data_IF_896324135644
#
_entry.id   IF_896324135644
#
_cell.length_a   1.000
_cell.length_b   1.000
_cell.length_c   1.000
_cell.angle_alpha   90.00
_cell.angle_beta   90.00
_cell.angle_gamma   90.00
#
_symmetry.space_group_name_H-M   'P 1'
#
loop_
_entity.id
_entity.type
_entity.pdbx_description
1 polymer ?
#
# COMPACT_ATOMS: atom_id res chain seq x y z
N UNK A 1 -1.12 -29.76 -25.21
CA UNK A 1 0.19 -30.07 -23.99
C UNK A 1 0.45 -28.77 -23.70
N UNK A 2 0.23 -28.42 -22.31
CA UNK A 2 0.46 -27.42 -21.65
C UNK A 2 2.00 -27.56 -21.49
N UNK A 3 2.89 -26.52 -21.52
CA UNK A 3 4.48 -26.67 -21.08
C UNK A 3 4.57 -26.85 -19.50
N UNK A 4 5.12 -27.83 -19.22
CA UNK A 4 5.14 -27.75 -17.85
C UNK A 4 5.96 -27.06 -17.25
N UNK A 5 5.30 -25.87 -16.63
CA UNK A 5 6.36 -25.44 -16.17
C UNK A 5 7.11 -25.70 -15.28
N UNK A 6 8.37 -24.54 -15.14
CA UNK A 6 9.13 -25.10 -13.92
C UNK A 6 8.56 -24.84 -12.47
N UNK A 7 8.64 -24.81 -11.28
CA UNK A 7 7.67 -24.39 -10.02
C UNK A 7 8.48 -22.83 -10.02
N UNK A 8 9.38 -22.19 -10.00
CA UNK A 8 9.93 -20.80 -9.89
C UNK A 8 8.58 -19.87 -10.84
N UNK A 9 8.85 -20.93 -12.13
CA UNK A 9 7.41 -19.92 -13.09
C UNK A 9 6.33 -19.90 -12.88
N UNK A 10 5.39 -21.20 -12.24
CA UNK A 10 4.26 -21.60 -11.55
C UNK A 10 4.60 -20.54 -10.25
N UNK A 11 4.92 -20.39 -9.55
CA UNK A 11 5.02 -19.35 -8.58
C UNK A 11 4.92 -18.12 -8.59
N UNK A 12 5.52 -17.54 -9.88
CA UNK A 12 5.34 -15.95 -10.68
C UNK A 12 4.46 -15.72 -10.92
N UNK A 13 3.82 -16.80 -11.84
CA UNK A 13 2.77 -16.26 -12.45
C UNK A 13 1.59 -16.67 -11.36
N UNK A 14 1.66 -17.59 -9.78
CA UNK A 14 0.67 -17.29 -8.83
C UNK A 14 0.66 -16.03 -8.16
N UNK A 15 1.97 -15.78 -8.39
CA UNK A 15 2.06 -14.13 -7.67
C UNK A 15 1.17 -13.10 -8.82
N UNK A 16 0.95 -13.33 -9.78
CA UNK A 16 0.86 -12.18 -10.63
C UNK A 16 -1.12 -12.71 -10.46
N UNK A 17 -1.44 -13.97 -10.18
CA UNK A 17 -2.70 -13.85 -10.13
C UNK A 17 -3.85 -13.66 -8.75
N UNK A 18 -2.91 -13.50 -7.58
CA UNK A 18 -3.00 -13.15 -6.60
C UNK A 18 -3.36 -11.57 -6.55
N UNK A 19 -2.86 -10.56 -7.44
CA UNK A 19 -3.02 -9.42 -7.69
C UNK A 19 -4.34 -8.93 -8.54
N UNK A 20 -4.96 -10.30 -9.22
CA UNK A 20 -6.38 -10.19 -10.06
C UNK A 20 -7.40 -10.73 -9.21
N UNK A 21 -7.05 -11.35 -8.03
CA UNK A 21 -7.80 -11.72 -7.29
C UNK A 21 -8.45 -13.46 -7.80
N UNK A 22 -7.47 -13.96 -8.44
CA UNK A 22 -8.05 -15.21 -9.06
C UNK A 22 -6.98 -16.45 -8.47
N UNK A 23 -6.13 -16.12 -7.85
CA UNK A 23 -5.67 -17.05 -6.64
C UNK A 23 -5.84 -17.04 -5.16
N UNK A 24 -5.53 -17.85 -3.91
CA UNK A 24 -6.20 -17.13 -3.09
C UNK A 24 -4.42 -17.37 -2.73
N UNK A 25 -4.54 -16.68 -1.24
CA UNK A 25 -3.02 -16.54 -0.60
C UNK A 25 -2.81 -17.67 -0.08
N UNK A 26 -3.58 -19.00 0.27
CA UNK A 26 -3.35 -20.70 0.71
C UNK A 26 -2.70 -20.81 -0.62
N UNK A 27 -3.64 -21.25 -1.63
CA UNK A 27 -2.50 -21.65 -3.05
C UNK A 27 -1.12 -21.41 -2.96
N UNK A 28 -1.02 -19.59 -2.93
CA UNK A 28 0.71 -19.60 -3.46
C UNK A 28 1.40 -20.16 -2.04
N UNK A 29 0.75 -19.94 -0.58
CA UNK A 29 1.37 -21.28 0.70
C UNK A 29 1.69 -22.23 -0.03
N UNK A 30 1.43 -23.31 -0.80
CA UNK A 30 1.21 -24.34 -1.17
C UNK A 30 2.25 -24.19 -2.23
N UNK A 31 2.30 -23.49 -2.94
CA UNK A 31 3.25 -23.29 -3.83
C UNK A 31 4.60 -23.28 -2.98
N UNK A 32 4.68 -22.63 -2.66
CA UNK A 32 6.29 -22.34 -1.79
C UNK A 32 6.73 -23.07 -1.20
N UNK A 33 5.51 -24.29 -0.78
CA UNK A 33 6.17 -25.20 0.49
C UNK A 33 5.90 -26.29 -0.69
N UNK A 34 5.67 -26.37 -1.77
CA UNK A 34 6.36 -27.43 -2.61
C UNK A 34 7.56 -27.32 -3.20
N UNK A 35 8.59 -26.06 -3.28
CA UNK A 35 9.93 -26.33 -3.69
C UNK A 35 10.92 -26.92 -2.61
N UNK A 36 11.72 -27.77 -2.88
CA UNK A 36 12.79 -28.76 -1.72
C UNK A 36 14.25 -27.70 -1.98
N UNK A 37 14.45 -27.38 -0.67
CA UNK A 37 15.06 -27.12 0.09
C UNK A 37 16.18 -27.90 1.00
N UNK A 38 17.49 -27.57 0.77
CA UNK A 38 18.34 -28.54 1.67
C UNK A 38 17.92 -27.51 3.28
N UNK A 39 18.26 -28.65 4.53
CA UNK A 39 18.46 -27.92 5.43
C UNK A 39 19.24 -26.61 5.82
N UNK A 40 20.64 -26.70 5.08
CA UNK A 40 21.99 -25.99 5.23
C UNK A 40 21.15 -24.73 4.25
N UNK A 41 20.61 -24.62 3.46
CA UNK A 41 19.46 -23.72 2.65
C UNK A 41 18.71 -22.74 3.59
N UNK A 42 17.78 -23.76 4.27
CA UNK A 42 16.43 -23.17 5.51
C UNK A 42 17.48 -22.53 6.68
N UNK A 43 18.70 -23.11 7.05
CA UNK A 43 19.43 -22.49 7.86
C UNK A 43 20.37 -21.19 7.81
N UNK A 44 20.87 -20.79 6.26
CA UNK A 44 21.46 -19.67 6.19
C UNK A 44 20.07 -19.32 4.72
N UNK A 45 18.99 -19.48 4.76
CA UNK A 45 18.09 -18.93 4.23
C UNK A 45 17.79 -17.01 3.62
N UNK A 46 18.73 -16.19 4.24
CA UNK A 46 19.35 -14.92 4.08
C UNK A 46 19.69 -14.72 3.29
N UNK A 47 21.44 -15.53 3.74
CA UNK A 47 22.26 -15.33 2.10
C UNK A 47 22.27 -15.76 0.91
N UNK A 48 21.66 -17.48 1.38
CA UNK A 48 20.60 -18.49 -0.22
C UNK A 48 19.76 -17.42 -0.95
N UNK A 49 18.78 -16.60 -0.31
CA UNK A 49 17.76 -15.80 -0.78
C UNK A 49 17.99 -14.87 -1.63
N UNK A 50 19.48 -13.76 -1.30
CA UNK A 50 20.40 -13.43 -2.23
C UNK A 50 20.96 -13.49 -3.21
N UNK A 51 21.60 -14.84 -2.99
CA UNK A 51 21.85 -15.83 -4.44
C UNK A 51 21.07 -16.22 -5.51
N UNK A 52 19.66 -16.60 -5.01
CA UNK A 52 18.78 -16.68 -6.05
C UNK A 52 17.69 -16.10 -6.38
N UNK A 53 17.19 -15.13 -5.32
CA UNK A 53 16.56 -14.04 -6.13
C UNK A 53 15.02 -14.28 -6.30
N UNK A 54 13.91 -13.30 -6.92
CA UNK A 54 12.91 -13.85 -7.24
C UNK A 54 11.80 -14.53 -6.77
N UNK A 55 11.43 -15.50 -7.39
CA UNK A 55 9.93 -16.18 -6.63
C UNK A 55 10.81 -17.02 -5.69
N UNK A 56 11.80 -18.14 -5.98
CA UNK A 56 12.68 -19.09 -5.44
C UNK A 56 12.74 -18.46 -4.06
N UNK A 57 13.87 -17.26 -3.77
CA UNK A 57 14.02 -16.64 -2.72
C UNK A 57 12.96 -16.51 -1.72
N UNK A 58 11.49 -15.97 -2.32
CA UNK A 58 10.55 -15.52 -1.59
C UNK A 58 10.09 -17.19 -1.04
N UNK A 59 10.31 -17.71 -1.67
CA UNK A 59 9.81 -19.42 -1.09
C UNK A 59 10.15 -20.06 -0.33
N UNK A 60 11.90 -19.47 -0.34
CA UNK A 60 12.41 -20.32 0.61
C UNK A 60 12.33 -19.74 2.06
N UNK A 61 12.59 -18.25 2.23
CA UNK A 61 12.14 -17.49 3.28
C UNK A 61 11.16 -17.47 3.70
N UNK A 62 10.00 -17.37 3.20
CA UNK A 62 8.35 -17.95 3.74
C UNK A 62 8.33 -19.51 4.42
N UNK A 63 9.59 -20.79 3.85
CA UNK A 63 9.62 -22.18 4.72
C UNK A 63 10.55 -21.67 6.04
N UNK A 64 11.49 -21.07 5.90
CA UNK A 64 12.38 -20.89 6.81
C UNK A 64 11.88 -20.01 7.63
N UNK A 65 10.68 -18.51 7.68
CA UNK A 65 10.16 -18.02 8.44
C UNK A 65 8.89 -18.84 9.27
N UNK A 66 8.48 -19.74 8.70
CA UNK A 66 7.58 -21.27 9.33
C UNK A 66 8.54 -21.85 10.42
N UNK A 67 9.41 -22.51 10.02
CA UNK A 67 10.22 -22.87 10.65
C UNK A 67 10.60 -22.37 11.90
N UNK A 68 10.92 -20.49 11.89
CA UNK A 68 11.86 -20.10 12.91
C UNK A 68 10.93 -19.86 13.70
N UNK A 69 10.97 -19.61 15.40
CA UNK A 69 10.53 -19.70 16.23
C UNK A 69 11.06 -18.56 17.07
N UNK A 70 11.99 -18.28 16.76
CA UNK A 70 12.48 -16.80 17.67
C UNK A 70 11.71 -15.79 16.75
N UNK A 71 11.26 -14.60 17.42
CA UNK A 71 10.08 -13.58 16.71
C UNK A 71 11.28 -12.80 16.36
N UNK A 72 12.12 -11.85 16.21
CA UNK A 72 13.51 -11.41 15.99
C UNK A 72 13.88 -11.58 14.67
N UNK A 73 14.43 -13.03 14.79
CA UNK A 73 14.82 -13.83 13.51
C UNK A 73 13.89 -13.93 11.99
N UNK A 74 12.17 -13.98 12.84
CA UNK A 74 11.13 -14.50 11.88
C UNK A 74 10.91 -13.09 10.69
N UNK A 75 11.19 -11.93 12.07
CA UNK A 75 10.82 -10.67 11.48
C UNK A 75 12.11 -10.12 10.28
N UNK A 76 13.38 -10.71 10.46
CA UNK A 76 14.04 -10.62 9.54
C UNK A 76 14.00 -11.07 8.60
N UNK A 77 13.70 -12.43 8.72
CA UNK A 77 13.47 -12.80 7.27
C UNK A 77 11.83 -12.58 6.75
N UNK A 78 10.82 -12.38 7.38
CA UNK A 78 9.61 -11.85 6.63
C UNK A 78 10.14 -10.36 6.16
N UNK A 79 11.17 -9.65 6.61
CA UNK A 79 11.43 -8.32 6.12
C UNK A 79 12.05 -8.27 4.97
N UNK A 80 13.18 -9.36 4.77
CA UNK A 80 13.79 -9.40 3.81
C UNK A 80 12.92 -10.18 2.30
N UNK A 81 11.89 -11.09 2.64
CA UNK A 81 11.32 -11.47 2.01
C UNK A 81 10.40 -10.69 0.80
N UNK A 82 9.77 -9.26 2.06
CA UNK A 82 9.17 -8.37 1.48
C UNK A 82 10.06 -7.42 1.21
N UNK A 83 11.05 -7.40 1.06
CA UNK A 83 11.85 -6.24 0.39
C UNK A 83 12.24 -7.06 -0.80
N UNK A 84 12.76 -8.42 -1.25
CA UNK A 84 12.64 -8.60 -2.45
C UNK A 84 11.52 -8.86 -3.22
N UNK A 85 10.43 -9.00 -2.79
CA UNK A 85 8.58 -8.96 -3.72
C UNK A 85 8.92 -7.50 -3.70
N UNK A 86 8.81 -6.29 -2.84
CA UNK A 86 9.17 -4.95 -3.34
C UNK A 86 9.36 -4.58 -4.59
N UNK A 87 10.99 -5.20 -5.24
CA UNK A 87 11.67 -5.05 -6.10
C UNK A 87 11.26 -5.74 -6.91
N UNK A 88 10.57 -6.87 -6.78
CA UNK A 88 10.35 -7.57 -8.25
C UNK A 88 8.80 -6.89 -8.37
N UNK A 89 8.22 -6.32 -7.79
CA UNK A 89 6.64 -5.62 -7.59
C UNK A 89 5.45 -6.91 -7.74
N UNK A 90 6.00 -7.36 -6.85
CA UNK A 90 4.87 -8.57 -5.89
C UNK A 90 4.69 -8.38 -4.70
N UNK A 91 4.66 -7.24 -3.92
CA UNK A 91 4.44 -6.88 -2.93
C UNK A 91 3.22 -7.42 -1.74
N UNK A 92 2.20 -6.80 -2.85
CA UNK A 92 0.93 -7.30 -2.29
C UNK A 92 0.69 -9.51 -2.38
N UNK A 93 0.98 -9.73 -3.08
CA UNK A 93 1.07 -11.09 -3.10
C UNK A 93 2.09 -11.41 -1.89
N UNK A 94 3.29 -11.01 -1.92
CA UNK A 94 4.17 -11.72 -0.61
C UNK A 94 3.41 -11.37 0.50
N UNK A 95 2.88 -9.96 1.19
CA UNK A 95 2.55 -9.72 2.00
C UNK A 95 0.73 -10.57 2.46
N UNK A 96 0.31 -10.79 1.64
CA UNK A 96 -0.95 -12.21 1.42
C UNK A 96 -0.30 -13.14 1.91
N UNK A 97 0.86 -14.24 1.43
CA UNK A 97 1.02 -14.96 1.66
C UNK A 97 1.73 -15.09 3.08
N UNK A 98 2.06 -13.78 3.95
CA UNK A 98 2.88 -14.10 4.52
C UNK A 98 2.25 -13.75 6.20
N UNK A 99 0.90 -12.95 5.75
CA UNK A 99 -0.16 -12.74 6.80
C UNK A 99 -0.03 -13.18 7.70
N UNK A 100 0.14 -14.85 7.85
CA UNK A 100 -0.46 -15.89 9.40
C UNK A 100 0.95 -15.37 10.13
N UNK A 101 2.17 -15.51 9.68
CA UNK A 101 3.25 -15.27 10.39
C UNK A 101 3.74 -13.92 10.85
N UNK A 102 3.69 -12.87 9.83
CA UNK A 102 3.03 -11.15 10.09
C UNK A 102 2.37 -10.78 11.67
N UNK A 103 1.12 -11.76 11.58
CA UNK A 103 0.36 -11.72 12.64
C UNK A 103 0.51 -12.06 13.81
N UNK A 104 1.54 -13.47 13.82
CA UNK A 104 2.32 -13.68 14.90
C UNK A 104 3.43 -12.75 15.52
N UNK A 105 3.78 -11.50 14.98
CA UNK A 105 4.97 -10.85 15.50
C UNK A 105 4.41 -9.61 16.40
N UNK A 106 4.40 -9.90 17.72
CA UNK A 106 4.25 -8.83 18.60
C UNK A 106 5.02 -7.16 18.62
N UNK A 107 4.06 -6.10 18.66
CA UNK A 107 5.30 -4.89 19.28
C UNK A 107 6.22 -5.36 20.74
N UNK A 108 7.58 -4.93 20.55
CA UNK A 108 8.46 -4.62 21.21
C UNK A 108 9.36 -4.51 21.45
N UNK A 109 10.43 -3.67 22.36
CA UNK A 109 11.22 -3.20 22.39
C UNK A 109 12.26 -3.76 21.18
N UNK A 110 12.77 -4.83 21.03
CA UNK A 110 13.66 -5.53 20.38
C UNK A 110 13.51 -5.49 18.59
N UNK A 111 11.76 -5.07 18.26
CA UNK A 111 11.25 -5.17 16.99
C UNK A 111 11.17 -3.60 16.65
N UNK A 112 11.18 -2.85 17.22
CA UNK A 112 11.26 -1.37 16.64
C UNK A 112 11.56 -0.85 15.39
N UNK A 113 12.65 -2.18 14.79
CA UNK A 113 13.28 -2.05 13.56
C UNK A 113 12.62 -1.88 12.74
N UNK A 114 11.22 -3.30 12.98
CA UNK A 114 10.46 -3.77 12.35
C UNK A 114 9.61 -2.81 11.90
N UNK A 115 9.19 -2.21 12.95
CA UNK A 115 7.69 -1.64 12.70
C UNK A 115 7.35 -0.92 11.58
N UNK A 116 8.28 -0.33 10.78
CA UNK A 116 7.60 0.40 9.43
C UNK A 116 7.09 -1.12 8.84
N UNK A 117 8.22 -2.15 8.53
CA UNK A 117 7.77 -3.08 7.31
C UNK A 117 6.49 -3.49 7.88
N UNK A 118 6.13 -4.10 9.23
CA UNK A 118 5.24 -4.48 10.04
C UNK A 118 3.67 -3.02 9.68
N UNK A 119 3.76 -2.32 9.55
CA UNK A 119 2.56 -1.58 9.53
C UNK A 119 2.42 -1.23 7.96
N UNK A 120 3.54 -0.92 7.09
CA UNK A 120 3.42 -1.59 6.18
C UNK A 120 2.13 -2.73 5.47
N UNK A 121 2.80 -3.93 5.74
CA UNK A 121 2.56 -4.88 5.94
C UNK A 121 1.04 -5.18 6.26
N UNK A 122 0.41 -4.34 7.48
CA UNK A 122 -0.88 -4.15 7.48
C UNK A 122 -1.68 -3.36 7.11
N UNK A 123 -1.28 -2.20 6.46
CA UNK A 123 -2.00 -1.44 5.75
C UNK A 123 -2.28 -2.00 4.23
N UNK A 124 -1.73 -2.65 3.57
CA UNK A 124 -1.29 -3.38 2.52
C UNK A 124 -2.91 -4.14 2.66
N UNK A 125 -2.42 -4.93 3.84
CA UNK A 125 -3.75 -6.31 4.12
C UNK A 125 -5.33 -5.58 4.53
N UNK A 126 -5.36 -4.39 4.90
CA UNK A 126 -6.64 -3.54 5.39
C UNK A 126 -6.91 -4.12 6.90
N UNK A 127 -5.66 -4.38 7.64
CA UNK A 127 -5.68 -4.54 9.07
C UNK A 127 -5.84 -3.70 9.67
N UNK A 128 -6.79 -2.82 10.11
CA UNK A 128 -6.43 -1.61 10.80
C UNK A 128 -6.26 -1.95 12.25
N UNK A 129 -7.00 -2.96 12.96
CA UNK A 129 -6.42 -3.23 14.54
C UNK A 129 -4.96 -3.76 14.45
N UNK A 130 -4.34 -4.45 13.70
CA UNK A 130 -2.74 -4.86 13.98
C UNK A 130 -1.73 -3.14 14.01
N UNK A 131 -2.47 -2.36 12.95
CA UNK A 131 -1.48 -1.13 12.35
C UNK A 131 -1.80 -0.29 13.64
N UNK A 132 -3.07 0.05 14.72
CA UNK A 132 -3.05 0.40 15.46
C UNK A 132 -2.55 0.01 16.78
N UNK A 133 -2.40 -1.46 16.93
CA UNK A 133 -1.70 -1.93 18.27
C UNK A 133 -0.15 -1.68 17.78
N UNK A 134 0.86 -1.70 16.98
CA UNK A 134 2.22 -0.87 16.47
C UNK A 134 1.89 0.65 16.56
N UNK A 135 1.08 1.03 15.89
CA UNK A 135 0.96 2.53 16.24
C UNK A 135 1.06 3.08 18.00
N UNK A 136 0.25 2.56 18.34
CA UNK A 136 -0.04 2.53 19.99
C UNK A 136 1.32 2.09 20.61
N UNK A 137 1.85 1.32 20.62
CA UNK A 137 3.00 0.84 20.97
C UNK A 137 4.32 1.34 20.64
N UNK A 138 4.30 2.42 19.27
CA UNK A 138 4.74 3.50 18.70
C UNK A 138 5.16 4.89 19.57
N UNK A 139 3.90 4.83 19.73
CA UNK A 139 3.38 6.17 20.60
C UNK A 139 4.08 6.37 22.08
N UNK A 140 3.72 5.36 22.45
CA UNK A 140 4.03 4.88 23.88
C UNK A 140 5.53 5.02 24.31
N UNK A 141 6.56 4.28 23.08
CA UNK A 141 7.99 4.51 22.99
C UNK A 141 8.48 5.38 22.92
N UNK A 142 8.33 6.32 21.80
CA UNK A 142 8.85 7.32 21.30
C UNK A 142 9.09 8.60 22.41
N UNK A 143 8.79 8.44 23.47
CA UNK A 143 9.23 9.13 24.59
C UNK A 143 10.60 9.16 25.13
N UNK A 144 10.77 7.61 25.23
CA UNK A 144 11.97 7.15 25.40
C UNK A 144 13.45 6.42 24.54
N UNK A 145 12.59 6.22 23.53
CA UNK A 145 13.61 5.67 22.47
C UNK A 145 13.64 6.66 21.17
N UNK A 146 14.76 7.17 20.46
CA UNK A 146 14.52 7.77 19.43
C UNK A 146 14.32 6.74 18.12
N UNK A 147 14.76 5.74 17.86
CA UNK A 147 14.48 4.57 17.52
C UNK A 147 12.90 4.41 17.27
N UNK A 148 12.45 4.48 18.10
CA UNK A 148 10.84 4.68 17.93
C UNK A 148 9.65 5.83 17.54
N UNK A 149 10.64 6.92 18.09
CA UNK A 149 10.19 8.32 17.77
C UNK A 149 10.45 7.98 16.14
N UNK A 150 12.00 8.17 15.76
CA UNK A 150 11.71 7.83 14.20
C UNK A 150 10.89 6.77 13.07
N UNK A 151 10.52 5.54 14.16
CA UNK A 151 9.64 4.60 13.36
C UNK A 151 8.45 5.14 13.30
N UNK A 152 8.00 5.53 14.38
CA UNK A 152 6.52 6.27 14.54
C UNK A 152 6.84 7.58 13.31
N UNK A 153 7.77 8.52 13.04
CA UNK A 153 7.61 9.66 12.17
C UNK A 153 7.54 8.97 10.81
N UNK A 154 7.91 8.28 10.57
CA UNK A 154 7.99 7.59 9.35
C UNK A 154 6.41 6.15 8.91
N UNK A 155 5.81 6.27 9.92
CA UNK A 155 4.66 5.21 10.16
C UNK A 155 3.26 6.28 9.96
N UNK A 156 3.24 7.39 11.10
CA UNK A 156 2.22 8.19 10.82
C UNK A 156 1.58 8.64 9.36
N UNK A 157 2.24 9.24 8.55
CA UNK A 157 2.02 9.68 6.93
C UNK A 157 0.83 8.91 6.36
N UNK A 158 1.55 6.96 6.32
CA UNK A 158 0.81 6.09 5.86
C UNK A 158 -0.47 5.96 6.84
N UNK A 159 -0.79 5.81 8.11
CA UNK A 159 -1.84 5.69 8.72
C UNK A 159 -2.51 6.63 8.37
N UNK A 160 -2.27 7.99 8.13
CA UNK A 160 -3.30 8.92 8.31
C UNK A 160 -4.02 8.74 6.35
N UNK A 161 -3.30 8.65 5.95
CA UNK A 161 -3.94 8.22 4.46
C UNK A 161 -4.63 7.36 4.26
N UNK A 162 -4.96 5.78 5.47
CA UNK A 162 -5.75 5.06 5.38
C UNK A 162 -7.10 6.04 5.89
N UNK A 163 -6.95 6.70 7.05
CA UNK A 163 -7.94 7.60 7.87
C UNK A 163 -7.83 7.01 9.41
N UNK A 164 -6.53 6.51 9.77
CA UNK A 164 -6.01 6.10 10.90
C UNK A 164 -5.56 7.59 11.45
N UNK A 165 -4.76 7.16 12.81
CA UNK A 165 -3.65 7.74 13.40
C UNK A 165 -4.38 8.42 14.29
N UNK A 166 -3.75 9.44 15.03
CA UNK A 166 -3.91 10.59 15.63
C UNK A 166 -4.55 11.89 14.72
N UNK A 167 -5.61 12.66 14.48
CA UNK A 167 -6.07 13.36 13.41
C UNK A 167 -5.64 14.70 14.35
N UNK A 168 -5.58 15.10 15.78
CA UNK A 168 -5.29 15.96 16.47
C UNK A 168 -4.25 16.32 16.38
N UNK A 169 -3.13 15.82 15.30
CA UNK A 169 -1.99 16.51 15.17
C UNK A 169 -2.17 16.97 13.58
N UNK A 170 -1.23 18.41 13.57
CA UNK A 170 -1.59 19.25 12.22
C UNK A 170 -1.05 18.26 10.88
N UNK A 171 -1.07 18.37 10.28
CA UNK A 171 -1.05 17.51 8.80
C UNK A 171 0.46 18.03 8.44
N UNK A 172 0.96 19.30 8.74
CA UNK A 172 1.87 19.64 8.26
C UNK A 172 2.85 19.30 9.54
N UNK A 173 2.79 19.02 10.64
CA UNK A 173 3.38 18.49 11.98
C UNK A 173 3.76 17.05 11.36
N UNK A 174 2.92 16.11 10.95
CA UNK A 174 3.34 14.73 10.56
C UNK A 174 4.49 15.02 9.36
N UNK A 175 3.85 15.80 8.18
CA UNK A 175 4.87 15.71 7.30
C UNK A 175 6.79 16.31 7.11
N UNK A 176 6.12 17.15 8.30
CA UNK A 176 7.87 17.74 9.10
C UNK A 176 8.38 16.49 9.45
N UNK A 177 8.31 15.99 10.67
CA UNK A 177 8.68 15.22 11.48
C UNK A 177 9.20 13.85 10.15
N UNK A 178 8.30 13.38 9.81
CA UNK A 178 8.54 12.63 8.45
C UNK A 178 9.78 12.86 7.83
N UNK A 179 9.80 14.21 7.13
CA UNK A 179 10.83 14.58 5.91
C UNK A 179 12.37 14.75 6.88
N UNK A 180 12.16 14.79 8.06
CA UNK A 180 13.08 15.11 8.66
C UNK A 180 14.15 13.64 9.08
N UNK A 181 13.31 12.45 8.50
CA UNK A 181 13.75 11.27 8.90
C UNK A 181 14.24 10.69 7.56
N UNK A 182 13.87 11.27 6.55
CA UNK A 182 14.27 10.76 5.04
C UNK A 182 15.09 11.93 4.17
N UNK A 183 15.60 12.48 5.03
CA UNK A 183 16.18 14.09 4.30
C UNK A 183 17.16 13.40 3.05
N UNK A 184 17.95 12.34 3.67
CA UNK A 184 19.31 12.11 3.07
C UNK A 184 18.42 10.38 1.12
N UNK A 185 17.18 10.64 1.30
CA UNK A 185 16.52 10.03 0.30
C UNK A 185 16.67 9.97 -1.19
N UNK A 186 17.64 9.19 -1.89
CA UNK A 186 17.32 9.85 -3.37
C UNK A 186 15.77 10.44 -3.99
N UNK A 187 15.12 10.16 -3.59
CA UNK A 187 13.53 10.34 -4.53
C UNK A 187 12.61 10.71 -3.20
N UNK A 188 13.51 11.63 -2.33
CA UNK A 188 12.71 12.73 -1.56
C UNK A 188 11.84 13.65 -2.31
N UNK A 189 12.12 14.21 -3.41
CA UNK A 189 11.19 15.00 -4.05
C UNK A 189 9.86 14.36 -4.28
N UNK A 190 10.42 13.73 -5.17
CA UNK A 190 8.91 12.72 -5.83
C UNK A 190 7.68 12.09 -4.77
N UNK A 191 9.09 11.19 -3.86
CA UNK A 191 7.31 11.08 -2.50
C UNK A 191 7.29 12.10 -1.70
N UNK A 192 7.61 12.66 -1.32
CA UNK A 192 7.30 14.14 -0.99
C UNK A 192 5.73 14.64 -1.96
N UNK A 193 6.30 15.10 -3.10
CA UNK A 193 4.98 15.54 -4.21
C UNK A 193 3.80 14.37 -3.99
N UNK A 194 4.17 12.93 -4.55
CA UNK A 194 3.36 12.14 -4.27
C UNK A 194 2.52 12.40 -3.00
N UNK A 195 3.03 12.25 -1.26
CA UNK A 195 2.27 12.16 -0.67
C UNK A 195 1.34 13.82 -0.15
N UNK A 196 1.83 14.46 -0.84
CA UNK A 196 1.42 15.85 -0.38
C UNK A 196 -0.15 15.67 -1.15
N UNK A 197 0.35 15.29 -3.00
CA UNK A 197 -0.72 15.06 -4.01
C UNK A 197 -1.95 14.30 -3.56
N UNK A 198 -1.70 13.49 -2.88
CA UNK A 198 -2.91 11.94 -2.08
C UNK A 198 -3.31 13.00 -1.01
N UNK A 199 -2.88 13.46 -0.26
CA UNK A 199 -3.68 13.84 1.00
C UNK A 199 -4.60 15.32 0.36
N UNK A 200 -4.26 16.10 -0.35
CA UNK A 200 -5.16 16.99 -1.26
C UNK A 200 -6.00 16.09 -2.06
N UNK A 201 -5.94 15.22 -2.88
CA UNK A 201 -6.89 14.37 -3.56
C UNK A 201 -7.93 13.67 -2.44
N UNK A 202 -7.41 13.42 -1.13
CA UNK A 202 -8.25 12.91 -0.10
C UNK A 202 -8.87 14.18 0.78
N UNK A 203 -8.78 15.62 0.08
CA UNK A 203 -9.56 16.57 1.14
C UNK A 203 -8.63 16.90 2.00
N UNK A 204 -7.21 16.49 2.46
CA UNK A 204 -6.44 17.20 3.20
C UNK A 204 -6.15 18.65 2.92
N UNK A 205 -6.17 19.59 4.19
CA UNK A 205 -5.78 20.73 3.75
C UNK A 205 -4.36 20.88 3.89
N UNK A 206 -3.37 21.12 3.08
CA UNK A 206 -1.54 21.88 3.04
C UNK A 206 -1.94 22.95 2.82
N UNK A 207 -1.03 23.65 3.52
CA UNK A 207 -0.10 25.27 3.56
C UNK A 207 0.47 25.32 2.02
N UNK A 208 0.13 26.79 1.93
CA UNK A 208 0.63 27.26 0.58
C UNK A 208 2.40 26.50 0.24
N UNK A 209 2.89 26.58 1.55
CA UNK A 209 4.40 25.90 1.11
C UNK A 209 4.37 24.79 0.84
N UNK A 210 3.62 23.88 1.35
CA UNK A 210 3.45 22.45 1.06
C UNK A 210 2.78 22.24 -0.41
N UNK A 211 1.92 22.94 -0.74
CA UNK A 211 1.55 23.18 -1.89
C UNK A 211 3.08 23.75 -3.42
N UNK A 212 3.89 24.35 -2.99
CA UNK A 212 4.80 25.09 -3.62
C UNK A 212 5.77 23.69 -3.56
N UNK A 213 5.82 22.95 -3.18
CA UNK A 213 6.36 21.51 -2.96
C UNK A 213 5.94 20.46 -3.75
N UNK A 214 4.98 20.61 -4.65
CA UNK A 214 4.43 19.47 -5.37
C UNK A 214 5.09 19.51 -6.91
N UNK A 215 5.96 18.47 -6.83
CA UNK A 215 6.09 18.62 -8.28
C UNK A 215 5.13 17.73 -9.16
N UNK A 216 4.43 18.06 -10.28
CA UNK A 216 3.60 17.31 -11.24
C UNK A 216 3.91 16.63 -12.13
N UNK A 217 5.49 17.19 -12.06
CA UNK A 217 6.27 16.51 -13.56
C UNK A 217 6.68 14.97 -13.07
N UNK A 218 6.01 14.14 -13.10
CA UNK A 218 6.52 12.89 -12.88
C UNK A 218 7.38 12.23 -13.76
N UNK A 219 8.17 11.23 -13.22
CA UNK A 219 9.13 10.33 -14.25
C UNK A 219 8.56 9.56 -15.89
N UNK A 220 9.61 10.90 -16.65
CA UNK A 220 9.18 9.97 -17.88
C UNK A 220 8.41 9.23 -18.45
N UNK A 221 8.52 7.97 -17.85
CA UNK A 221 7.95 6.74 -18.65
C UNK A 221 6.52 6.20 -17.61
N UNK A 222 5.71 7.40 -17.12
CA UNK A 222 4.63 6.73 -16.66
C UNK A 222 3.61 6.57 -17.47
N UNK A 223 2.56 5.66 -17.51
CA UNK A 223 1.61 5.03 -18.55
C UNK A 223 0.62 6.06 -18.21
N UNK A 224 -0.20 6.70 -19.16
CA UNK A 224 -1.24 7.31 -19.31
C UNK A 224 -2.67 6.34 -19.75
N UNK A 225 -3.75 6.58 -19.10
CA UNK A 225 -4.61 5.31 -19.83
C UNK A 225 -4.98 5.48 -21.09
N UNK A 226 -5.50 4.39 -21.41
CA UNK A 226 -6.22 4.20 -22.96
C UNK A 226 -6.87 6.05 -23.37
N UNK A 227 -6.78 6.64 -24.19
CA UNK A 227 -7.84 7.99 -24.21
C UNK A 227 -9.12 7.67 -24.15
N UNK A 228 -9.64 6.74 -24.55
CA UNK A 228 -11.11 6.60 -25.07
C UNK A 228 -11.80 6.39 -23.40
N UNK A 229 -11.37 5.27 -22.24
CA UNK A 229 -11.60 5.14 -20.94
C UNK A 229 -11.22 6.45 -20.42
N UNK A 230 -10.12 7.04 -20.58
CA UNK A 230 -9.70 8.38 -19.73
C UNK A 230 -10.63 9.56 -20.13
N UNK A 231 -11.38 9.76 -21.30
CA UNK A 231 -12.26 10.50 -21.50
C UNK A 231 -13.64 9.77 -21.04
N UNK A 232 -14.29 9.05 -21.64
CA UNK A 232 -15.34 8.17 -20.97
C UNK A 232 -15.24 8.16 -19.28
N UNK A 233 -14.45 8.10 -18.30
CA UNK A 233 -14.06 8.76 -17.12
C UNK A 233 -14.72 10.02 -16.87
N UNK A 234 -13.82 10.78 -17.48
CA UNK A 234 -13.95 12.07 -17.09
C UNK A 234 -15.60 12.57 -17.43
N UNK A 235 -16.06 12.32 -18.46
CA UNK A 235 -17.42 12.50 -19.07
C UNK A 235 -18.29 11.88 -17.92
N UNK A 236 -18.11 10.84 -17.35
CA UNK A 236 -19.07 9.57 -16.09
C UNK A 236 -18.68 11.09 -14.48
N UNK A 237 -17.70 10.84 -14.54
CA UNK A 237 -17.65 11.79 -13.20
C UNK A 237 -18.56 13.48 -13.40
N UNK A 238 -17.98 14.38 -14.74
CA UNK A 238 -19.18 15.31 -14.62
C UNK A 238 -20.92 15.32 -14.49
N UNK A 239 -21.35 14.07 -15.33
CA UNK A 239 -22.48 13.53 -15.42
C UNK A 239 -22.93 13.27 -13.79
N UNK A 240 -22.44 13.04 -12.94
CA UNK A 240 -22.68 12.24 -11.76
C UNK A 240 -22.10 13.59 -10.60
N UNK A 241 -21.33 14.70 -11.14
CA UNK A 241 -21.25 15.89 -10.15
C UNK A 241 -22.71 16.54 -10.82
N UNK A 242 -22.81 17.10 -11.73
CA UNK A 242 -24.44 17.84 -12.34
C UNK A 242 -25.33 17.25 -12.35
N UNK A 243 -26.09 15.87 -11.90
CA UNK A 243 -26.82 15.44 -10.98
C UNK A 243 -26.95 15.40 -9.64
N UNK A 244 -25.37 15.21 -8.67
CA UNK A 244 -25.66 15.64 -7.39
C UNK A 244 -26.22 16.99 -7.06
N UNK A 245 -25.54 17.80 -7.53
CA UNK A 245 -25.79 19.35 -7.66
C UNK A 245 -27.15 19.63 -7.98
N UNK A 246 -27.90 18.98 -8.92
CA UNK A 246 -29.57 18.87 -9.22
C UNK A 246 -30.26 18.53 -7.83
N UNK A 247 -29.85 17.61 -7.32
CA UNK A 247 -30.28 16.93 -6.27
C UNK A 247 -30.46 17.49 -4.68
N UNK A 248 -29.42 17.93 -5.00
CA UNK A 248 -28.72 18.74 -3.17
C UNK A 248 -29.94 20.24 -3.49
N UNK A 249 -30.18 20.65 -4.95
CA UNK A 249 -30.68 21.69 -4.91
C UNK A 249 -32.66 21.05 -4.71
N UNK A 250 -33.01 20.29 -4.49
CA UNK A 250 -34.22 19.60 -4.21
C UNK A 250 -34.57 18.87 -3.06
N UNK A 251 -33.22 18.74 -2.30
CA UNK A 251 -33.55 17.80 -0.49
C UNK A 251 -34.08 19.00 0.09
N UNK A 252 -35.42 18.58 0.64
CA UNK A 252 -35.57 19.26 1.99
C UNK A 252 -35.24 18.40 3.35
N UNK A 253 -34.20 19.07 4.31
CA UNK A 253 -33.51 18.64 5.22
C UNK A 253 -33.69 17.66 6.47
N UNK A 254 -34.72 16.62 5.57
CA UNK A 254 -35.48 15.49 6.64
C UNK A 254 -35.09 14.37 5.78
N UNK A 255 -34.49 14.13 4.96
CA UNK A 255 -34.12 12.47 4.62
C UNK A 255 -33.03 12.00 4.90
N UNK A 256 -33.09 11.72 6.01
CA UNK A 256 -31.95 9.91 6.66
C UNK A 256 -31.24 9.75 5.39
N UNK A 257 -30.23 10.10 4.70
CA UNK A 257 -29.33 9.07 3.64
C UNK A 257 -28.99 8.25 4.51
N UNK A 258 -29.42 6.75 4.27
CA UNK A 258 -29.22 5.38 4.55
C UNK A 258 -27.97 5.30 4.05
N UNK A 259 -26.40 4.92 4.21
CA UNK A 259 -25.14 4.58 4.09
C UNK A 259 -25.12 3.95 2.81
N UNK A 260 -25.32 4.35 1.83
CA UNK A 260 -25.09 3.49 0.90
C UNK A 260 -24.33 4.32 -0.64
N UNK A 261 -23.87 3.71 -1.46
CA UNK A 261 -23.38 4.03 -2.34
C UNK A 261 -24.22 5.38 -3.68
N UNK A 262 -24.12 6.37 -3.64
CA UNK A 262 -24.97 7.22 -4.01
C UNK A 262 -25.42 6.53 -5.81
N UNK A 263 -26.77 6.55 -6.08
CA UNK A 263 -27.21 6.35 -7.54
C UNK A 263 -26.32 7.46 -8.60
N UNK A 264 -25.88 6.55 -9.26
CA UNK A 264 -25.35 6.80 -10.65
C UNK A 264 -23.46 6.75 -10.31
N UNK A 265 -22.96 6.77 -8.86
CA UNK A 265 -21.92 6.70 -8.99
C UNK A 265 -21.09 4.71 -9.25
N UNK A 266 -21.93 4.00 -9.83
CA UNK A 266 -21.23 2.99 -10.10
C UNK A 266 -20.06 2.75 -11.38
N UNK A 267 -21.08 3.79 -13.02
CA UNK A 267 -20.30 3.56 -13.99
C UNK A 267 -19.05 4.54 -13.88
N UNK A 268 -18.60 5.58 -13.22
CA UNK A 268 -17.84 6.55 -13.06
C UNK A 268 -16.83 5.80 -12.10
N UNK A 269 -16.65 4.64 -10.95
CA UNK A 269 -16.32 4.20 -10.40
C UNK A 269 -15.21 2.99 -11.55
N UNK A 270 -16.10 2.53 -12.29
CA UNK A 270 -15.49 1.33 -12.88
C UNK A 270 -14.45 1.85 -13.86
N UNK A 271 -14.79 2.87 -14.06
CA UNK A 271 -14.26 3.59 -15.51
C UNK A 271 -12.89 4.43 -14.73
N UNK A 272 -12.84 5.03 -13.33
CA UNK A 272 -11.87 5.32 -12.64
C UNK A 272 -10.73 4.12 -12.27
N UNK A 273 -11.39 2.78 -11.82
CA UNK A 273 -10.70 2.05 -11.39
C UNK A 273 -9.93 1.13 -12.88
N UNK A 274 -10.62 1.23 -13.85
CA UNK A 274 -10.24 0.75 -15.11
C UNK A 274 -8.91 1.40 -15.43
N UNK A 275 -9.44 3.25 -15.46
CA UNK A 275 -7.85 4.05 -15.69
C UNK A 275 -6.65 3.48 -14.47
N UNK A 276 -6.49 2.97 -14.03
CA UNK A 276 -5.25 2.52 -13.09
C UNK A 276 -4.51 1.44 -13.91
N UNK A 277 -5.83 0.52 -15.09
CA UNK A 277 -5.22 -0.56 -15.32
C UNK A 277 -4.67 -1.79 -14.47
N UNK A 278 -3.88 -2.77 -15.41
CA UNK A 278 -3.67 -4.40 -14.95
C UNK A 278 -2.19 -4.17 -14.21
N UNK A 279 -1.57 -2.52 -14.54
CA UNK A 279 -0.19 -2.58 -13.69
C UNK A 279 -0.10 -1.72 -12.49
N UNK A 280 -1.40 -1.88 -11.69
CA UNK A 280 -2.02 -1.13 -10.40
C UNK A 280 -1.34 0.10 -10.34
N UNK A 281 -1.53 1.39 -9.41
CA UNK A 281 -1.48 2.91 -9.18
C UNK A 281 0.15 2.99 -9.38
N UNK A 282 1.08 2.13 -9.17
CA UNK A 282 2.22 2.56 -8.81
C UNK A 282 3.00 2.58 -10.65
N UNK A 283 2.60 2.02 -11.39
CA UNK A 283 2.35 2.12 -12.92
C UNK A 283 2.00 3.51 -13.36
N UNK A 284 0.93 4.33 -12.60
CA UNK A 284 0.58 5.26 -13.09
C UNK A 284 0.72 6.27 -13.24
N UNK A 285 0.68 7.21 -14.30
CA UNK A 285 1.13 8.67 -13.93
C UNK A 285 0.47 9.46 -13.21
N UNK A 286 1.11 9.76 -11.67
CA UNK A 286 0.99 10.48 -10.61
C UNK A 286 -0.48 11.40 -10.53
N UNK A 287 -0.75 12.00 -11.52
CA UNK A 287 -1.96 13.33 -11.83
C UNK A 287 -3.23 11.97 -12.22
N UNK A 288 -2.92 10.77 -13.00
CA UNK A 288 -3.55 9.86 -13.17
C UNK A 288 -4.24 9.82 -11.55
N UNK A 289 -3.47 8.77 -10.63
CA UNK A 289 -4.07 8.58 -9.60
C UNK A 289 -4.93 9.75 -8.43
N UNK A 290 -4.21 10.84 -8.37
CA UNK A 290 -4.91 11.37 -7.82
C UNK A 290 -5.96 11.74 -8.28
N UNK A 291 -6.49 11.94 -9.27
CA UNK A 291 -7.89 12.17 -10.42
C UNK A 291 -8.89 11.09 -9.81
N UNK A 292 -8.23 9.87 -9.88
CA UNK A 292 -9.17 8.94 -9.51
C UNK A 292 -9.20 8.49 -7.87
N UNK A 293 -7.89 8.79 -6.99
CA UNK A 293 -8.37 9.31 -5.42
C UNK A 293 -9.43 10.09 -5.53
N UNK A 294 -8.93 11.09 -6.07
CA UNK A 294 -10.64 12.23 -5.56
C UNK A 294 -11.46 11.97 -6.00
N UNK A 295 -11.93 11.12 -7.12
CA UNK A 295 -12.79 10.72 -7.57
C UNK A 295 -14.20 9.72 -6.78
N UNK A 296 -13.04 8.81 -6.95
CA UNK A 296 -13.75 7.94 -5.42
C UNK A 296 -13.69 8.20 -4.20
N UNK A 297 -13.11 9.28 -3.41
CA UNK A 297 -13.48 10.15 -2.56
C UNK A 297 -15.31 10.68 -2.97
N UNK A 298 -15.18 11.34 -3.71
CA UNK A 298 -16.28 12.32 -4.19
C UNK A 298 -17.79 11.55 -4.58
N UNK A 299 -17.46 9.96 -4.86
CA UNK A 299 -18.73 9.24 -5.78
C UNK A 299 -18.68 8.70 -3.76
N UNK A 300 -18.63 8.94 -2.70
CA UNK A 300 -18.67 8.32 -1.78
C UNK A 300 -17.84 7.04 -1.19
N UNK A 301 -17.16 6.54 -2.05
CA UNK A 301 -16.17 5.40 -1.82
C UNK A 301 -15.07 5.51 -1.22
N UNK A 302 -14.94 6.17 -0.04
CA UNK A 302 -13.81 6.66 1.20
C UNK A 302 -12.94 6.08 1.31
N UNK A 303 -13.30 4.94 1.76
CA UNK A 303 -12.37 3.66 2.02
C UNK A 303 -11.50 3.18 0.78
N UNK A 304 -12.24 2.92 -0.51
CA UNK A 304 -11.23 2.62 -1.48
C UNK A 304 -10.48 3.61 -2.00
N UNK A 305 -10.97 4.73 -1.92
CA UNK A 305 -9.96 6.17 -2.30
C UNK A 305 -8.87 6.40 -1.39
N UNK A 306 -8.94 5.69 0.10
CA UNK A 306 -7.89 5.81 1.41
C UNK A 306 -7.16 4.41 1.01
N UNK A 307 -7.65 3.29 0.33
CA UNK A 307 -6.70 2.16 -0.05
C UNK A 307 -5.58 2.34 -1.41
N UNK A 308 -6.77 2.66 -2.14
CA UNK A 308 -5.91 3.26 -3.27
C UNK A 308 -4.32 4.06 -3.14
N UNK A 309 -5.11 5.24 -2.05
CA UNK A 309 -3.71 6.25 -2.21
C UNK A 309 -2.76 5.31 -1.28
N UNK A 310 -2.86 4.29 -0.26
CA UNK A 310 -1.82 3.71 0.42
C UNK A 310 -1.06 2.53 -0.32
N UNK A 311 -2.13 1.76 -1.49
CA UNK A 311 -1.06 0.87 -2.46
C UNK A 311 -0.01 2.14 -3.25
N UNK A 312 -0.92 2.97 -3.62
CA UNK A 312 0.36 3.97 -4.38
C UNK A 312 1.57 4.04 -3.53
N UNK A 313 1.60 5.10 -2.55
CA UNK A 313 2.66 5.24 -1.67
C UNK A 313 3.78 4.17 -1.39
N UNK A 314 3.34 2.85 -1.64
CA UNK A 314 3.65 1.50 -1.11
C UNK A 314 4.49 0.72 -2.14
N UNK A 315 3.55 1.12 -2.70
CA UNK A 315 4.47 1.06 -4.77
C UNK A 315 5.55 2.08 -4.88
N UNK A 316 5.34 2.99 -4.45
CA UNK A 316 6.36 4.01 -4.90
C UNK A 316 7.72 3.82 -3.78
N UNK A 317 7.70 3.11 -2.78
CA UNK A 317 8.57 2.53 -1.92
C UNK A 317 8.35 3.49 -0.67
N UNK A 318 7.83 3.65 -0.17
CA UNK A 318 7.28 4.70 1.26
C UNK A 318 6.57 3.85 2.29
#
# INVERSE_FOLDING_TARGET
>A
MTPNLSIGARIEAAERAISFGSLSPAQLRQLYEQVTYSEADLANSLTRASEIGGAAARALLYQAAVKQNIPTARAEIISSALGFAREDGRYQAAVEAFRPLINRLPPSPEMVWFALTGVRAFLALGEPLATDRWMAYLRASATVSEDAKVALARTRPLVRLLGGGDRNVPLETVLTEWLATVEDAPQLVPLRSLLNGLFVALGEDLSDAAWAGIDTGGPKNQLMPPTDIWFQFRNSMRAFETAKASQDSTIDANSSVASGIPVGAAKPAILALRSIGNGGPGAQGVAVVFEVVAALKSLGMERAARQLAVETVLAAGL
#
